data_IF_986949783028
#
_entry.id   IF_986949783028
#
_cell.length_a   1.000
_cell.length_b   1.000
_cell.length_c   1.000
_cell.angle_alpha   90.00
_cell.angle_beta   90.00
_cell.angle_gamma   90.00
#
_symmetry.space_group_name_H-M   'P 1'
#
loop_
_entity.id
_entity.type
_entity.pdbx_description
1 polymer ?
#
# COMPACT_ATOMS: atom_id res chain seq x y z
N UNK A 1 -18.88 -4.22 13.37
CA UNK A 1 -17.77 -3.60 14.38
C UNK A 1 -17.00 -2.29 12.83
N UNK A 2 -16.18 -2.60 12.27
CA UNK A 2 -15.27 -1.45 11.08
C UNK A 2 -16.44 -0.77 10.43
N UNK A 3 -17.27 -1.51 9.54
CA UNK A 3 -18.11 -0.72 9.09
C UNK A 3 -19.25 0.16 9.49
N UNK A 4 -19.30 -0.35 10.86
CA UNK A 4 -20.27 1.18 11.84
C UNK A 4 -19.42 2.23 12.13
N UNK A 5 -18.18 1.86 12.37
CA UNK A 5 -16.47 2.66 12.77
C UNK A 5 -16.16 3.79 11.18
N UNK A 6 -16.58 3.30 9.94
CA UNK A 6 -16.34 4.17 8.84
C UNK A 6 -17.54 4.91 8.61
N UNK A 7 -18.86 4.58 8.66
CA UNK A 7 -20.12 5.38 8.70
C UNK A 7 -20.13 6.55 9.61
N UNK A 8 -19.58 6.18 10.97
CA UNK A 8 -19.29 7.04 11.67
C UNK A 8 -18.70 8.63 11.53
N UNK A 9 -17.36 7.87 10.82
CA UNK A 9 -16.26 9.13 10.76
C UNK A 9 -16.96 10.16 10.11
N UNK A 10 -17.17 8.74 8.57
CA UNK A 10 -18.14 9.50 7.87
C UNK A 10 -19.21 10.78 8.39
N UNK A 11 -19.69 10.27 9.44
CA UNK A 11 -20.84 11.35 9.48
C UNK A 11 -20.71 12.33 10.55
N UNK A 12 -19.53 12.72 11.35
CA UNK A 12 -18.37 13.42 11.69
C UNK A 12 -17.67 14.24 10.83
N UNK A 13 -17.20 14.12 9.83
CA UNK A 13 -16.30 14.50 8.67
C UNK A 13 -16.87 15.41 7.87
N UNK A 14 -17.99 15.07 6.88
CA UNK A 14 -18.45 15.17 5.80
C UNK A 14 -19.21 16.79 6.74
N UNK A 15 -20.24 16.63 7.27
CA UNK A 15 -20.94 18.15 8.00
C UNK A 15 -19.64 19.48 7.76
N UNK A 16 -18.70 18.73 8.23
CA UNK A 16 -17.40 19.91 8.89
C UNK A 16 -16.87 20.27 7.28
N UNK A 17 -17.08 19.60 6.28
CA UNK A 17 -16.35 20.08 4.92
C UNK A 17 -17.64 21.05 3.67
N UNK A 18 -18.78 20.97 4.54
CA UNK A 18 -20.23 21.65 4.19
C UNK A 18 -20.36 20.78 3.14
N UNK A 19 -20.10 19.59 2.81
CA UNK A 19 -20.50 18.65 1.64
C UNK A 19 -21.68 18.54 0.89
N UNK A 20 -21.68 18.24 -0.20
CA UNK A 20 -23.40 18.66 -1.11
C UNK A 20 -23.81 17.00 -0.86
N UNK A 21 -24.83 16.92 -1.25
CA UNK A 21 -25.17 15.69 -1.10
C UNK A 21 -24.86 14.72 -1.99
N UNK A 22 -24.65 15.49 -3.49
CA UNK A 22 -23.96 14.51 -4.12
C UNK A 22 -22.33 14.20 -3.57
N UNK A 23 -21.84 14.62 -2.87
CA UNK A 23 -20.28 14.11 -2.04
C UNK A 23 -20.43 13.31 -1.16
N UNK A 24 -21.79 13.52 -0.35
CA UNK A 24 -22.26 12.08 0.48
C UNK A 24 -22.72 10.90 -0.42
N UNK A 25 -23.12 10.78 -1.45
CA UNK A 25 -23.33 9.85 -1.90
C UNK A 25 -22.43 9.21 -2.75
N UNK A 26 -21.39 9.95 -3.39
CA UNK A 26 -20.22 9.85 -3.50
C UNK A 26 -19.14 8.61 -2.67
N UNK A 27 -18.94 9.24 -1.46
CA UNK A 27 -18.65 8.61 -0.26
C UNK A 27 -19.11 7.05 0.36
N UNK A 28 -20.70 6.98 -0.24
CA UNK A 28 -20.97 5.99 0.64
C UNK A 28 -20.73 4.69 -0.83
N UNK A 29 -20.86 5.34 -1.78
CA UNK A 29 -20.44 4.16 -2.48
C UNK A 29 -18.99 3.65 -2.91
N UNK A 30 -18.30 4.64 -2.25
CA UNK A 30 -16.62 4.66 -2.21
C UNK A 30 -16.77 3.52 -1.13
N UNK A 31 -17.49 3.24 0.26
CA UNK A 31 -17.50 2.37 1.16
C UNK A 31 -18.05 1.40 0.70
N UNK A 32 -19.34 1.32 0.05
CA UNK A 32 -19.89 0.31 -0.41
C UNK A 32 -18.99 -0.45 -1.49
N UNK A 33 -18.12 0.16 -2.22
CA UNK A 33 -17.18 -0.16 -3.58
C UNK A 33 -15.92 -0.69 -2.61
N UNK A 34 -15.68 -0.40 -1.52
CA UNK A 34 -14.32 -1.01 -0.92
C UNK A 34 -14.44 -1.97 -0.16
N UNK A 35 -15.90 -2.01 0.80
CA UNK A 35 -16.39 -3.55 1.66
C UNK A 35 -16.62 -4.63 0.42
N UNK A 36 -17.26 -4.13 -0.92
CA UNK A 36 -17.08 -5.27 -2.29
C UNK A 36 -16.25 -5.78 -2.47
N UNK A 37 -15.07 -4.93 -2.81
CA UNK A 37 -13.78 -5.59 -3.20
C UNK A 37 -13.00 -6.17 -1.89
N UNK A 38 -13.08 -5.80 -0.73
CA UNK A 38 -12.47 -6.58 0.20
C UNK A 38 -13.01 -7.85 0.35
N UNK A 39 -14.75 -8.14 0.07
CA UNK A 39 -15.17 -9.48 0.28
C UNK A 39 -15.02 -10.12 -1.16
N UNK A 40 -14.89 -9.56 -2.44
CA UNK A 40 -14.48 -10.33 -3.84
C UNK A 40 -13.11 -10.63 -3.50
N UNK A 41 -12.64 -10.05 -2.87
CA UNK A 41 -10.35 -10.82 -2.93
C UNK A 41 -10.36 -12.04 -2.57
N UNK A 42 -11.09 -12.35 -1.88
CA UNK A 42 -10.86 -13.67 -1.05
C UNK A 42 -12.70 -14.49 -1.22
N UNK A 43 -13.75 -14.23 -1.47
CA UNK A 43 -14.46 -15.22 -1.60
C UNK A 43 -15.54 -14.95 -3.13
N UNK A 44 -16.40 -16.02 -3.35
CA UNK A 44 -16.85 -15.54 -4.49
C UNK A 44 -16.02 -17.49 -5.34
N UNK A 45 -17.07 -17.11 -6.57
CA UNK A 45 -16.22 -18.71 -7.51
C UNK A 45 -15.44 -18.25 -7.84
N UNK A 46 -14.79 -16.98 -8.16
CA UNK A 46 -13.66 -16.59 -8.62
C UNK A 46 -12.63 -14.87 -8.17
N UNK A 47 -12.33 -15.20 -6.78
CA UNK A 47 -11.32 -14.56 -6.26
C UNK A 47 -10.41 -13.44 -6.81
N UNK A 48 -10.75 -12.04 -7.01
CA UNK A 48 -9.36 -11.66 -7.70
C UNK A 48 -7.88 -11.65 -7.06
N UNK A 49 -7.81 -11.46 -5.97
CA UNK A 49 -6.36 -11.83 -4.87
C UNK A 49 -6.03 -13.19 -5.54
N UNK A 50 -6.62 -14.03 -6.20
CA UNK A 50 -6.21 -15.45 -6.51
C UNK A 50 -6.02 -15.42 -7.97
N UNK A 51 -6.50 -14.44 -7.79
CA UNK A 51 -5.64 -14.41 -9.60
C UNK A 51 -4.64 -13.04 -10.24
N UNK A 52 -4.00 -12.80 -9.27
CA UNK A 52 -2.86 -11.87 -9.62
C UNK A 52 -2.73 -10.27 -9.36
N UNK A 53 -4.49 -9.68 -8.55
CA UNK A 53 -4.73 -8.66 -9.09
C UNK A 53 -4.53 -8.26 -7.61
N UNK A 54 -3.89 -8.83 -6.73
CA UNK A 54 -3.50 -8.74 -5.26
C UNK A 54 -3.02 -6.93 -5.25
N UNK A 55 -1.81 -7.03 -5.68
CA UNK A 55 -0.78 -5.89 -5.61
C UNK A 55 -1.16 -5.10 -6.16
N UNK A 56 -1.90 -4.83 -7.16
CA UNK A 56 -3.20 -3.77 -7.60
C UNK A 56 -4.20 -2.80 -6.45
N UNK A 57 -4.69 -4.31 -6.04
CA UNK A 57 -5.41 -3.46 -5.15
C UNK A 57 -5.24 -3.46 -3.99
N UNK A 58 -3.84 -3.85 -3.57
CA UNK A 58 -3.57 -2.97 -2.15
C UNK A 58 -3.02 -1.33 -2.58
N UNK A 59 -2.32 -1.57 -3.33
CA UNK A 59 -2.12 -0.30 -4.36
C UNK A 59 -3.04 0.43 -4.43
N UNK A 60 -4.15 0.49 -4.89
CA UNK A 60 -5.47 1.47 -5.15
C UNK A 60 -5.78 1.94 -3.54
N UNK A 61 -6.05 0.74 -2.78
CA UNK A 61 -6.97 0.60 -1.66
C UNK A 61 -5.88 1.39 -0.41
N UNK A 62 -4.68 0.80 -0.14
CA UNK A 62 -3.83 1.48 0.47
C UNK A 62 -3.10 2.77 0.02
N UNK A 63 -2.55 2.87 -0.48
CA UNK A 63 -2.22 3.96 -1.32
C UNK A 63 -2.89 5.20 -1.70
N UNK A 64 -3.32 4.99 -3.07
CA UNK A 64 -4.70 6.16 -3.27
C UNK A 64 -5.80 6.19 -2.61
N UNK A 65 -6.51 5.21 -2.31
CA UNK A 65 -8.20 5.99 -1.50
C UNK A 65 -7.70 6.23 -0.16
N UNK A 66 -6.83 5.38 0.74
CA UNK A 66 -6.46 5.23 1.20
C UNK A 66 -5.51 6.47 1.97
N UNK A 67 -4.46 7.40 1.03
CA UNK A 67 -3.78 8.26 1.68
C UNK A 67 -5.11 9.82 1.01
N UNK A 68 -5.29 9.77 -0.27
CA UNK A 68 -5.94 10.94 -0.66
C UNK A 68 -7.33 11.06 -0.33
N UNK A 69 -8.13 9.83 0.22
CA UNK A 69 -9.33 9.93 0.89
C UNK A 69 -9.33 10.49 2.32
N UNK A 70 -8.02 10.08 3.03
CA UNK A 70 -8.12 10.57 4.43
C UNK A 70 -7.85 12.14 3.93
N UNK A 71 -6.83 12.64 3.40
CA UNK A 71 -6.70 14.11 3.04
C UNK A 71 -7.63 15.30 2.45
N UNK A 72 -8.60 14.47 1.68
CA UNK A 72 -9.63 15.31 1.60
C UNK A 72 -10.52 15.10 2.96
N UNK A 73 -10.91 13.98 3.46
CA UNK A 73 -11.73 14.22 4.89
C UNK A 73 -11.48 15.22 6.00
N UNK A 74 -10.40 15.00 5.80
CA UNK A 74 -9.19 16.30 6.70
C UNK A 74 -9.37 17.93 6.15
N UNK A 75 -8.90 18.14 5.16
CA UNK A 75 -8.41 19.02 4.36
C UNK A 75 -10.00 19.77 3.40
N UNK A 76 -10.75 18.96 3.05
CA UNK A 76 -11.92 19.00 2.52
C UNK A 76 -11.56 19.47 0.81
N UNK A 77 -10.04 19.54 0.48
CA UNK A 77 -9.17 19.37 -0.80
C UNK A 77 -8.62 18.24 -1.32
N UNK A 78 -8.13 18.19 -2.32
CA UNK A 78 -6.71 17.07 -2.63
C UNK A 78 -5.42 18.36 -3.02
N UNK A 79 -4.29 18.03 -2.84
CA UNK A 79 -3.45 18.80 -3.11
C UNK A 79 -2.81 17.92 -4.30
N UNK A 80 -2.30 18.42 -5.15
CA UNK A 80 -1.70 18.47 -6.50
C UNK A 80 -0.53 17.22 -6.67
N UNK A 81 0.22 17.67 -5.40
CA UNK A 81 1.74 16.38 -4.74
C UNK A 81 1.21 15.37 -3.61
N UNK A 82 -0.36 15.84 -3.33
CA UNK A 82 -0.14 14.25 -2.70
C UNK A 82 -1.02 13.00 -3.16
N UNK A 83 -0.40 13.06 -4.76
CA UNK A 83 -1.34 12.18 -5.52
C UNK A 83 0.75 10.91 -5.59
N UNK A 84 1.48 11.74 -5.42
CA UNK A 84 3.05 11.38 -5.49
C UNK A 84 3.47 10.42 -4.21
N UNK A 85 2.67 11.06 -3.34
CA UNK A 85 2.94 10.54 -1.31
C UNK A 85 1.98 9.32 -1.52
N UNK A 86 0.65 9.71 -1.90
CA UNK A 86 -0.22 8.27 -2.02
C UNK A 86 0.45 7.17 -2.79
N UNK A 87 0.86 7.24 -3.79
CA UNK A 87 1.71 6.22 -5.27
C UNK A 87 2.58 5.60 -4.37
N UNK A 88 3.74 6.43 -3.67
CA UNK A 88 4.85 6.01 -3.24
C UNK A 88 4.54 4.89 -1.94
N UNK A 89 3.71 5.40 -1.15
CA UNK A 89 2.72 4.78 0.06
C UNK A 89 2.30 3.21 -0.65
N UNK A 90 1.45 2.99 -1.48
CA UNK A 90 0.72 1.89 -2.35
C UNK A 90 1.72 1.35 -2.53
N UNK A 91 2.86 1.67 -3.45
CA UNK A 91 4.13 0.73 -3.93
C UNK A 91 5.08 0.18 -2.69
N UNK A 92 4.37 0.88 -1.83
CA UNK A 92 5.73 0.39 -0.14
C UNK A 92 4.59 -1.22 0.36
N UNK A 93 3.56 -0.57 0.49
CA UNK A 93 1.80 -1.58 1.02
C UNK A 93 2.29 -2.75 0.12
N UNK A 94 2.46 -2.26 -1.49
CA UNK A 94 2.13 -3.86 -2.52
C UNK A 94 4.01 -4.52 -2.01
N UNK A 95 4.59 -3.53 -2.13
CA UNK A 95 6.11 -4.72 -1.58
C UNK A 95 6.04 -5.40 -0.04
N UNK A 96 4.91 -5.16 0.77
CA UNK A 96 4.54 -5.91 1.50
C UNK A 96 3.84 -7.45 1.19
N UNK A 97 3.10 -7.12 0.59
CA UNK A 97 1.89 -7.90 0.06
C UNK A 97 3.00 -9.34 -0.54
N UNK A 98 3.95 -8.55 -1.96
CA UNK A 98 4.84 -9.08 -2.47
C UNK A 98 6.11 -10.10 -2.09
N UNK A 99 6.40 -9.93 -0.77
CA UNK A 99 6.75 -10.51 0.13
C UNK A 99 6.27 -11.11 1.14
N UNK A 100 5.08 -11.52 1.30
CA UNK A 100 4.20 -12.39 1.69
C UNK A 100 4.14 -13.45 0.37
N UNK A 101 3.59 -12.54 -1.19
CA UNK A 101 3.21 -13.81 -2.02
C UNK A 101 4.71 -14.28 -2.33
N UNK A 102 5.21 -14.17 -2.46
CA UNK A 102 6.90 -14.81 -2.69
C UNK A 102 7.32 -15.52 -1.35
N UNK A 103 7.21 -15.67 -0.55
CA UNK A 103 7.14 -16.51 0.37
C UNK A 103 6.25 -17.82 0.73
N UNK A 104 5.26 -17.60 -0.12
CA UNK A 104 4.37 -18.52 -0.35
C UNK A 104 4.10 -19.03 -1.51
N UNK A 105 5.23 -18.99 -2.40
CA UNK A 105 4.94 -19.54 -3.93
C UNK A 105 4.11 -20.86 -3.95
N UNK A 106 5.14 -21.38 -3.47
CA UNK A 106 4.63 -23.33 -3.37
C UNK A 106 3.10 -23.71 -2.70
N UNK A 107 3.39 -22.99 -1.87
CA UNK A 107 1.72 -23.44 -0.72
C UNK A 107 0.63 -22.60 -1.86
N UNK A 108 0.63 -21.41 -2.30
CA UNK A 108 -0.47 -20.86 -3.48
C UNK A 108 -0.47 -21.48 -4.29
N UNK A 109 0.43 -21.91 -5.24
CA UNK A 109 0.01 -22.61 -6.22
C UNK A 109 -0.27 -24.33 -6.36
N UNK A 110 -0.09 -25.00 -5.05
CA UNK A 110 -0.72 -25.68 -4.61
C UNK A 110 -2.45 -25.57 -4.33
N UNK A 111 -2.50 -24.10 -3.50
CA UNK A 111 -3.98 -24.12 -3.48
C UNK A 111 -4.92 -23.58 -4.24
N UNK A 112 -4.30 -23.87 -5.85
CA UNK A 112 -4.80 -23.32 -7.12
C UNK A 112 -4.82 -21.41 -6.96
N UNK A 113 -3.83 -21.01 -5.97
CA UNK A 113 -3.83 -19.34 -6.19
C UNK A 113 -2.79 -18.86 -7.25
N UNK A 114 -3.16 -18.27 -7.97
CA UNK A 114 -2.49 -17.67 -8.90
C UNK A 114 -1.36 -16.34 -8.60
N UNK A 115 -1.41 -15.93 -7.61
CA UNK A 115 -0.59 -14.71 -7.50
C UNK A 115 0.27 -13.96 -8.32
N UNK A 116 0.64 -12.83 -8.22
CA UNK A 116 1.43 -12.38 -9.14
C UNK A 116 2.88 -12.80 -9.26
N UNK A 117 3.25 -12.85 -7.83
CA UNK A 117 4.44 -13.76 -7.89
C UNK A 117 4.75 -15.42 -7.78
N UNK A 118 3.67 -16.26 -7.77
CA UNK A 118 3.14 -17.07 -8.36
C UNK A 118 3.48 -17.42 -9.46
N UNK A 119 2.65 -16.03 -10.35
CA UNK A 119 3.15 -16.50 -11.43
C UNK A 119 4.39 -15.85 -12.26
N UNK A 120 5.25 -15.23 -11.45
CA UNK A 120 6.04 -14.41 -12.25
C UNK A 120 7.52 -15.71 -11.85
N UNK A 121 7.23 -16.56 -10.63
CA UNK A 121 8.34 -17.28 -10.27
C UNK A 121 9.32 -16.04 -8.98
N UNK A 122 10.25 -16.41 -8.47
CA UNK A 122 10.83 -16.14 -7.67
C UNK A 122 12.13 -14.86 -8.05
N UNK A 123 12.76 -14.82 -9.23
CA UNK A 123 13.38 -14.78 -9.28
C UNK A 123 13.45 -12.75 -10.02
N UNK A 124 11.92 -13.30 -10.74
CA UNK A 124 11.07 -11.83 -11.23
C UNK A 124 10.20 -11.46 -10.57
N UNK A 125 9.86 -11.76 -9.52
CA UNK A 125 8.81 -11.63 -8.48
C UNK A 125 10.04 -10.84 -7.56
N UNK A 126 11.60 -10.68 -7.57
CA UNK A 126 12.44 -10.17 -6.70
C UNK A 126 12.49 -9.31 -7.66
N UNK A 127 12.63 -9.19 -8.78
CA UNK A 127 12.79 -7.83 -9.66
C UNK A 127 11.79 -6.94 -9.97
N UNK A 128 10.40 -7.69 -9.74
CA UNK A 128 9.46 -6.47 -9.45
C UNK A 128 9.42 -5.92 -8.06
N UNK A 129 9.61 -6.59 -7.08
CA UNK A 129 9.97 -5.94 -6.06
C UNK A 129 10.91 -4.68 -5.86
N UNK A 130 11.91 -5.00 -6.86
CA UNK A 130 13.38 -3.75 -6.92
C UNK A 130 12.44 -2.67 -7.72
N UNK A 131 11.58 -2.97 -8.93
CA UNK A 131 10.80 -2.01 -10.01
C UNK A 131 10.48 -1.13 -8.56
N UNK A 132 9.59 -1.79 -7.60
CA UNK A 132 8.41 -1.16 -6.95
C UNK A 132 9.42 -0.66 -6.06
N UNK A 133 10.57 -0.74 -5.44
CA UNK A 133 11.05 -0.24 -4.16
C UNK A 133 11.68 1.26 -5.07
N UNK A 134 12.34 1.15 -6.41
CA UNK A 134 12.75 1.92 -6.79
C UNK A 134 11.73 3.40 -7.25
N UNK A 135 10.74 2.89 -7.67
CA UNK A 135 9.82 3.90 -7.85
C UNK A 135 8.89 4.70 -7.15
N UNK A 136 8.72 3.88 -5.77
CA UNK A 136 8.38 4.56 -5.14
C UNK A 136 9.39 5.54 -4.05
N UNK A 137 11.01 5.13 -4.46
CA UNK A 137 11.69 6.08 -3.76
C UNK A 137 11.84 7.19 -4.34
N UNK A 138 11.41 7.25 -5.96
CA UNK A 138 11.68 8.24 -6.85
C UNK A 138 10.31 9.52 -6.72
N UNK A 139 9.14 8.72 -6.75
CA UNK A 139 8.13 9.39 -5.73
C UNK A 139 8.02 10.46 -4.69
N UNK A 140 9.00 9.21 -3.51
CA UNK A 140 9.00 9.98 -2.25
C UNK A 140 10.03 11.39 -2.50
N UNK A 141 11.25 11.27 -3.18
CA UNK A 141 12.47 12.16 -3.55
C UNK A 141 11.33 13.59 -4.45
N UNK A 142 10.91 12.75 -5.81
CA UNK A 142 9.98 14.11 -6.07
C UNK A 142 8.83 14.79 -5.23
N UNK A 143 8.50 14.22 -4.31
CA UNK A 143 7.18 14.77 -3.49
C UNK A 143 8.06 15.94 -2.49
N UNK A 144 9.20 15.09 -1.52
CA UNK A 144 9.67 15.87 -0.43
C UNK A 144 10.37 17.22 -0.67
N UNK A 145 10.16 18.27 0.19
CA UNK A 145 10.83 19.32 -0.06
C UNK A 145 12.44 19.06 -0.13
N UNK A 146 13.18 20.22 -0.48
CA UNK A 146 14.59 19.52 -0.52
C UNK A 146 15.64 19.98 0.36
N UNK A 147 14.52 20.93 1.80
CA UNK A 147 15.21 20.79 2.97
C UNK A 147 15.30 19.22 4.08
N UNK A 148 14.46 18.41 3.07
CA UNK A 148 14.27 17.52 3.85
C UNK A 148 14.90 16.00 3.71
N UNK A 149 16.02 16.44 2.56
CA UNK A 149 16.73 15.29 1.80
C UNK A 149 17.11 14.39 3.23
N UNK A 150 17.27 14.28 4.29
CA UNK A 150 17.61 13.22 5.49
C UNK A 150 16.32 12.37 5.02
N UNK A 151 15.76 12.61 5.12
CA UNK A 151 14.57 11.67 5.06
C UNK A 151 14.80 10.96 3.99
N UNK A 152 14.88 11.33 2.91
CA UNK A 152 15.49 10.80 1.10
C UNK A 152 16.53 9.46 1.51
N UNK A 153 17.62 9.79 2.20
CA UNK A 153 18.86 9.77 2.47
C UNK A 153 18.38 8.30 3.52
N UNK A 154 17.45 8.18 4.41
CA UNK A 154 17.10 7.27 5.49
C UNK A 154 16.54 6.33 4.53
N UNK A 155 15.58 6.94 3.93
CA UNK A 155 14.39 5.68 3.24
C UNK A 155 15.43 4.90 1.60
N UNK A 156 15.70 5.62 1.79
CA UNK A 156 17.03 4.98 0.39
C UNK A 156 18.21 4.09 0.83
N UNK A 157 18.68 4.55 2.31
CA UNK A 157 19.55 3.37 2.86
C UNK A 157 18.55 2.19 3.62
N UNK A 158 17.26 2.27 3.89
CA UNK A 158 16.56 1.14 4.82
C UNK A 158 16.03 0.54 3.28
N UNK A 159 15.86 1.12 2.13
CA UNK A 159 15.28 -0.05 1.30
C UNK A 159 17.02 -0.53 0.15
N UNK A 160 17.97 0.12 0.04
CA UNK A 160 18.93 -0.42 0.04
C UNK A 160 19.21 -2.12 0.79
N UNK A 161 19.30 -1.72 2.18
CA UNK A 161 19.42 -2.74 3.06
C UNK A 161 18.59 -3.82 2.79
N UNK A 162 17.33 -3.33 2.77
CA UNK A 162 16.22 -4.47 2.47
C UNK A 162 16.31 -5.65 1.18
N UNK A 163 16.85 -4.54 0.40
CA UNK A 163 17.34 -5.42 -1.13
C UNK A 163 18.71 -5.99 -1.10
N UNK A 164 19.61 -5.70 -0.21
CA UNK A 164 20.80 -6.43 -0.43
C UNK A 164 20.12 -7.96 0.58
N UNK A 165 19.35 -7.83 1.82
CA UNK A 165 18.86 -9.28 1.88
C UNK A 165 17.99 -9.69 1.21
N UNK A 166 17.22 -9.49 0.53
CA UNK A 166 16.21 -9.61 -0.50
C UNK A 166 17.10 -11.03 -1.50
N UNK A 167 18.36 -10.41 -2.16
CA UNK A 167 19.32 -10.87 -2.94
C UNK A 167 20.31 -11.62 -2.23
N UNK A 168 20.81 -11.72 -1.24
CA UNK A 168 21.70 -12.26 0.07
C UNK A 168 21.59 -13.93 -0.02
N UNK A 169 20.23 -14.22 0.66
CA UNK A 169 20.15 -15.18 0.83
C UNK A 169 18.44 -15.74 -0.01
N UNK A 170 18.41 -17.12 -0.46
CA UNK A 170 17.37 -17.30 -1.11
C UNK A 170 15.96 -18.26 -0.60
N UNK A 171 16.39 -18.46 1.28
CA UNK A 171 15.58 -19.48 1.71
C UNK A 171 14.60 -18.46 2.15
N UNK A 172 13.30 -19.48 2.44
CA UNK A 172 12.21 -18.79 3.14
C UNK A 172 12.54 -18.11 4.16
N UNK A 173 12.87 -18.36 4.99
CA UNK A 173 13.33 -17.58 6.25
C UNK A 173 13.94 -16.74 6.33
N UNK A 174 14.45 -16.30 4.87
CA UNK A 174 14.91 -14.76 5.15
C UNK A 174 13.35 -14.10 4.29
N UNK A 175 12.94 -14.94 3.54
CA UNK A 175 11.35 -13.69 3.12
C UNK A 175 10.78 -13.50 4.88
N UNK A 176 10.87 -14.74 5.42
CA UNK A 176 9.72 -14.53 6.74
C UNK A 176 10.40 -13.25 7.65
N UNK A 177 11.65 -13.24 7.75
CA UNK A 177 12.43 -11.70 8.26
C UNK A 177 12.18 -10.45 7.70
N UNK A 178 12.26 -10.82 6.50
CA UNK A 178 12.08 -9.46 5.21
C UNK A 178 10.30 -8.73 5.31
N UNK A 179 9.79 -9.81 5.65
CA UNK A 179 8.22 -9.00 5.93
C UNK A 179 8.04 -8.31 7.10
N UNK A 180 8.01 -8.56 7.98
CA UNK A 180 8.09 -7.43 9.48
C UNK A 180 9.18 -6.89 9.59
N UNK A 181 10.18 -6.36 8.98
CA UNK A 181 11.06 -5.73 8.82
C UNK A 181 10.80 -4.38 7.19
N UNK A 182 10.16 -5.07 6.63
CA UNK A 182 9.62 -3.87 5.71
C UNK A 182 8.70 -3.36 6.04
N UNK A 183 7.84 -4.08 6.88
CA UNK A 183 6.44 -3.39 7.24
C UNK A 183 6.67 -2.59 8.63
N UNK A 184 7.90 -2.51 9.41
CA UNK A 184 8.39 -1.59 10.04
C UNK A 184 9.26 -0.53 9.57
N UNK A 185 10.03 -0.94 8.41
CA UNK A 185 10.58 0.30 8.03
C UNK A 185 9.02 1.40 7.38
N UNK A 186 7.90 0.76 6.96
CA UNK A 186 7.16 1.49 6.17
C UNK A 186 6.32 2.46 7.47
N UNK A 187 5.73 1.51 8.74
CA UNK A 187 5.51 2.08 9.87
C UNK A 187 6.28 3.33 10.26
N UNK A 188 7.96 2.99 10.39
CA UNK A 188 8.70 3.78 10.97
C UNK A 188 8.75 5.43 10.14
N UNK A 189 8.88 5.42 8.64
CA UNK A 189 8.60 6.41 7.82
C UNK A 189 7.57 7.22 7.84
N UNK A 190 6.59 6.83 8.24
CA UNK A 190 4.67 7.11 8.29
C UNK A 190 4.79 7.86 9.46
N UNK A 191 5.26 7.54 10.48
CA UNK A 191 5.57 7.98 12.10
C UNK A 191 6.60 9.41 11.71
N UNK A 192 7.85 9.17 11.19
CA UNK A 192 8.98 10.18 10.67
C UNK A 192 8.01 11.11 10.03
N UNK A 193 7.02 11.37 9.04
CA UNK A 193 6.82 12.33 8.18
C UNK A 193 5.36 12.97 8.88
N UNK A 194 4.77 12.32 9.97
CA UNK A 194 3.71 12.74 11.09
C UNK A 194 4.78 13.82 12.08
N UNK A 195 5.76 13.14 12.84
CA UNK A 195 6.33 14.13 13.73
C UNK A 195 7.54 14.92 12.93
N UNK A 196 6.90 15.62 11.76
CA UNK A 196 7.31 16.49 10.66
C UNK A 196 6.62 17.89 10.64
N UNK A 197 4.82 17.08 10.86
CA UNK A 197 3.89 17.92 10.52
C UNK A 197 3.50 18.25 11.50
N UNK A 198 3.76 18.04 13.06
CA UNK A 198 3.81 18.32 14.59
C UNK A 198 4.46 19.41 15.06
#
# INVERSE_FOLDING_TARGET
>A
VLCSSCLYLLAQALPNLNAAVGTWLGWVLLVVGCLAAAFYYTAGSRPYGYRGWGDGAVFLFFGLIGVLGTEYLHAGLLNQDSWMAAAGLGLWCSMVLNLNNMRDIESDLAAEKYTLAARLGLPCAKAYHSLMALFAWLLWWAWLPLGQGYLIIFSGVATMWHLYWLYSDHTLFTLDKLLPQWSLTVLAWVALLWLMCV
#
